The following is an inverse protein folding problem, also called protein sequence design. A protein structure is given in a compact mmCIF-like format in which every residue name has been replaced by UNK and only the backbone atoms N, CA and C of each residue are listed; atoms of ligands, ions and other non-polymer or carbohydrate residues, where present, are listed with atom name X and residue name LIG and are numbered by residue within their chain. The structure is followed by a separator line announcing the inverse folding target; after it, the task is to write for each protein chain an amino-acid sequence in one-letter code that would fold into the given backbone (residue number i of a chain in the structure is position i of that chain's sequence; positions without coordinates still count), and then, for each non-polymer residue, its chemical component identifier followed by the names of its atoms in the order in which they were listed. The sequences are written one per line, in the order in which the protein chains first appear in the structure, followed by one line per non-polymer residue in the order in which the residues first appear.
data_IF_920063384318
#
_entry.id   IF_920063384318
#
_cell.length_a   1.000
_cell.length_b   1.000
_cell.length_c   1.000
_cell.angle_alpha   90.00
_cell.angle_beta   90.00
_cell.angle_gamma   90.00
#
_symmetry.space_group_name_H-M   'P 1'
#
loop_
_entity.id
_entity.type
_entity.pdbx_description
1 polymer ?
#
# COMPACT_ATOMS: atom_id res chain seq x y z
N UNK A 1 13.94 -11.60 -29.69
CA UNK A 1 14.60 -10.46 -28.90
C UNK A 1 13.00 -10.66 -27.16
N UNK A 2 13.64 -10.47 -26.69
CA UNK A 2 12.46 -11.18 -25.81
C UNK A 2 11.41 -9.66 -25.31
N UNK A 3 10.53 -9.87 -25.58
CA UNK A 3 8.97 -8.79 -25.39
C UNK A 3 9.53 -8.66 -24.06
N UNK A 4 9.69 -7.29 -24.04
CA UNK A 4 9.61 -6.32 -22.42
C UNK A 4 8.43 -6.26 -22.16
N UNK A 5 7.56 -7.23 -21.60
CA UNK A 5 6.16 -7.04 -20.81
C UNK A 5 6.77 -5.46 -19.84
N UNK A 6 5.53 -4.75 -21.12
CA UNK A 6 5.12 -3.42 -20.27
C UNK A 6 4.40 -3.52 -19.08
N UNK A 7 4.95 -3.35 -18.09
CA UNK A 7 4.67 -3.72 -16.61
C UNK A 7 3.81 -2.73 -16.91
N UNK A 8 2.61 -2.14 -15.62
CA UNK A 8 1.73 -1.67 -15.34
C UNK A 8 2.30 -1.26 -14.39
N UNK A 9 2.89 0.50 -14.38
CA UNK A 9 2.99 1.42 -13.69
C UNK A 9 1.82 2.00 -12.72
N UNK A 10 2.23 2.58 -11.56
CA UNK A 10 1.39 2.60 -10.91
C UNK A 10 2.10 3.75 -9.42
N UNK A 11 0.99 4.40 -8.46
CA UNK A 11 1.64 5.34 -8.17
C UNK A 11 1.85 5.23 -6.51
N UNK A 12 2.57 5.12 -5.58
CA UNK A 12 2.63 5.41 -4.34
C UNK A 12 1.17 6.28 -3.85
N UNK A 13 0.65 6.03 -3.13
CA UNK A 13 -0.68 6.88 -2.54
C UNK A 13 0.27 7.33 -1.16
N UNK A 14 1.16 7.59 -0.67
CA UNK A 14 2.18 8.14 0.05
C UNK A 14 3.37 9.44 -0.38
N UNK A 15 4.02 8.86 -1.45
CA UNK A 15 5.36 9.63 -1.87
C UNK A 15 4.60 10.43 -3.37
N UNK A 16 3.81 9.85 -3.77
CA UNK A 16 2.71 10.59 -4.94
C UNK A 16 3.96 9.72 -6.38
N UNK A 17 4.99 9.53 -6.33
CA UNK A 17 5.85 8.96 -7.15
C UNK A 17 5.53 7.74 -7.89
N UNK A 18 5.83 7.54 -9.30
CA UNK A 18 5.61 6.10 -9.91
C UNK A 18 6.43 5.01 -9.80
N UNK A 19 5.95 4.10 -9.94
CA UNK A 19 7.01 2.34 -9.88
C UNK A 19 6.41 1.58 -10.52
N UNK A 20 7.04 0.79 -11.13
CA UNK A 20 6.45 -0.60 -11.83
C UNK A 20 5.18 -1.05 -10.65
N UNK A 21 4.26 -1.88 -10.50
CA UNK A 21 3.69 -2.54 -10.22
C UNK A 21 4.10 -3.72 -9.27
N UNK A 22 5.35 -4.13 -9.74
CA UNK A 22 6.06 -5.38 -9.47
C UNK A 22 6.73 -4.95 -7.81
N UNK A 23 6.94 -3.60 -8.30
CA UNK A 23 7.74 -2.99 -7.03
C UNK A 23 6.79 -2.04 -5.65
N UNK A 24 5.80 -2.09 -5.82
CA UNK A 24 5.09 -2.12 -4.61
C UNK A 24 4.04 -2.82 -4.63
N UNK A 25 3.91 -2.16 -2.84
CA UNK A 25 2.85 -3.49 -2.18
C UNK A 25 1.82 -2.89 -2.35
N UNK A 26 0.83 -3.97 -2.71
CA UNK A 26 -1.11 -3.63 -3.57
C UNK A 26 -1.73 -3.79 -1.78
N UNK A 27 -2.50 -3.28 -1.43
CA UNK A 27 -3.21 -3.21 -0.06
C UNK A 27 -4.69 -2.63 -0.71
N UNK A 28 -5.61 -3.20 0.05
CA UNK A 28 -7.04 -2.95 -0.05
C UNK A 28 -7.55 -2.32 1.22
N UNK A 29 -8.83 -1.59 1.08
CA UNK A 29 -9.48 -1.71 2.37
C UNK A 29 -10.73 -2.17 2.09
N UNK A 30 -10.84 -2.99 3.73
CA UNK A 30 -11.95 -3.89 3.76
C UNK A 30 -12.69 -3.03 5.04
N UNK A 31 -13.93 -2.48 5.05
CA UNK A 31 -14.80 -1.76 5.92
C UNK A 31 -13.87 -0.39 6.22
N UNK A 32 -13.00 -0.66 7.42
CA UNK A 32 -12.09 0.15 7.45
C UNK A 32 -10.99 -0.45 8.08
N UNK A 33 -10.45 -1.35 7.84
CA UNK A 33 -9.49 -2.22 7.92
C UNK A 33 -8.56 -2.20 6.65
N UNK A 34 -7.03 -2.26 6.82
CA UNK A 34 -6.37 -2.20 5.54
C UNK A 34 -5.72 -3.81 5.45
N UNK A 35 -6.05 -4.29 4.89
CA UNK A 35 -5.88 -6.19 4.00
C UNK A 35 -5.45 -6.04 3.01
N UNK A 36 -4.50 -7.36 2.97
CA UNK A 36 -3.60 -7.80 1.35
C UNK A 36 -5.01 -7.76 0.25
N UNK A 37 -3.94 -7.17 -0.60
CA UNK A 37 -5.31 -7.52 -2.30
C UNK A 37 -6.06 -8.68 -2.35
N UNK A 38 -7.48 -8.83 -1.93
CA UNK A 38 -8.27 -9.83 -2.58
C UNK A 38 -9.06 -9.49 -3.37
N UNK A 39 -8.49 -9.03 -4.61
CA UNK A 39 -8.93 -9.35 -5.91
C UNK A 39 -10.29 -8.37 -6.15
N UNK A 40 -11.09 -7.88 -5.15
CA UNK A 40 -12.23 -7.09 -5.46
C UNK A 40 -11.95 -5.87 -4.28
N UNK A 41 -12.87 -4.77 -4.93
CA UNK A 41 -13.18 -3.75 -3.76
C UNK A 41 -11.98 -2.38 -4.20
N UNK A 42 -11.34 -1.52 -3.46
CA UNK A 42 -10.52 -0.31 -3.70
C UNK A 42 -9.45 -0.61 -2.55
N UNK A 43 -8.35 -0.73 -3.83
CA UNK A 43 -6.77 -1.10 -3.89
C UNK A 43 -5.61 0.25 -4.11
N UNK A 44 -4.93 0.38 -3.15
CA UNK A 44 -4.03 1.15 -3.37
C UNK A 44 -2.68 0.47 -3.33
N UNK A 45 -1.40 1.06 -3.53
CA UNK A 45 -0.09 0.85 -3.99
C UNK A 45 0.73 1.62 -3.03
N UNK A 46 1.86 1.27 -2.34
CA UNK A 46 2.53 1.32 -1.21
C UNK A 46 3.98 1.10 -1.76
N UNK A 47 5.28 2.54 -1.96
CA UNK A 47 6.44 1.48 -2.24
C UNK A 47 7.21 1.57 -0.97
N UNK A 48 8.35 0.35 -1.01
CA UNK A 48 8.85 0.01 0.07
C UNK A 48 9.46 1.54 0.85
N UNK A 49 10.46 1.69 0.42
CA UNK A 49 10.82 3.49 1.30
C UNK A 49 9.49 4.38 2.05
N UNK A 50 8.11 3.82 1.59
CA UNK A 50 7.51 4.69 2.31
C UNK A 50 6.70 3.46 3.29
N UNK A 51 6.97 2.81 3.24
CA UNK A 51 6.84 1.65 4.32
C UNK A 51 7.84 1.64 5.62
N UNK A 52 9.46 1.85 4.98
CA UNK A 52 10.09 1.99 5.99
C UNK A 52 10.34 3.24 6.89
N UNK A 53 9.53 4.11 5.85
CA UNK A 53 9.83 5.63 6.80
C UNK A 53 8.79 5.61 7.65
N UNK A 54 9.21 6.96 8.71
CA UNK A 54 8.72 7.28 9.76
C UNK A 54 6.90 6.93 9.47
N UNK A 55 6.46 6.52 10.56
CA UNK A 55 4.77 5.95 10.49
C UNK A 55 3.93 7.21 10.63
N UNK A 56 4.34 8.15 10.87
CA UNK A 56 3.46 9.50 11.26
C UNK A 56 3.07 10.00 9.21
N UNK A 57 3.77 9.61 8.55
CA UNK A 57 2.93 10.13 7.21
C UNK A 57 2.35 9.35 6.61
N UNK A 58 2.34 8.34 6.77
CA UNK A 58 1.92 6.79 6.77
C UNK A 58 0.87 7.12 7.08
N UNK A 59 0.61 6.96 8.20
CA UNK A 59 -0.88 7.43 8.91
C UNK A 59 -1.40 8.65 8.44
N UNK A 60 -1.14 9.76 8.25
CA UNK A 60 -1.69 10.91 8.00
C UNK A 60 -2.46 11.15 6.85
N UNK A 61 -1.85 10.35 5.78
CA UNK A 61 -2.56 10.02 4.49
C UNK A 61 -3.12 8.83 4.56
N UNK A 62 -3.52 8.11 5.28
CA UNK A 62 -4.09 6.75 5.52
C UNK A 62 -5.45 7.20 5.77
N UNK A 63 -5.01 7.20 7.67
CA UNK A 63 -6.55 8.43 8.24
C UNK A 63 -7.23 9.21 7.07
N UNK A 64 -6.36 10.37 6.96
CA UNK A 64 -7.71 11.62 5.92
C UNK A 64 -8.02 11.06 4.95
N UNK A 65 -7.53 9.85 3.98
CA UNK A 65 -7.79 9.35 2.68
C UNK A 65 -8.71 8.43 3.04
N UNK A 66 -8.48 7.35 3.64
CA UNK A 66 -9.11 6.19 4.21
C UNK A 66 -10.52 6.42 4.96
N UNK A 67 -10.82 7.17 5.88
CA UNK A 67 -11.01 7.18 7.30
C UNK A 67 -10.74 5.93 8.43
N UNK A 68 -9.78 5.75 8.06
CA UNK A 68 -9.42 4.59 9.05
C UNK A 68 -8.95 5.31 10.63
N UNK A 69 -10.13 4.54 11.30
CA UNK A 69 -10.07 4.87 12.82
C UNK A 69 -8.41 5.29 13.30
N UNK A 70 -8.34 6.24 14.10
CA UNK A 70 -6.84 6.66 14.50
C UNK A 70 -6.25 6.33 15.22
N UNK A 71 -7.10 5.37 15.90
CA UNK A 71 -6.76 4.48 17.49
C UNK A 71 -6.03 3.35 16.54
N UNK A 72 -6.07 2.91 15.16
CA UNK A 72 -5.89 1.97 14.51
C UNK A 72 -4.28 2.45 14.01
N UNK A 73 -3.45 1.89 15.50
CA UNK A 73 -1.66 2.30 14.98
C UNK A 73 -1.15 1.73 13.64
N UNK A 74 -1.59 2.24 12.58
CA UNK A 74 -1.04 1.85 11.43
C UNK A 74 0.14 2.36 11.19
N UNK A 75 1.45 1.33 11.25
CA UNK A 75 2.45 1.50 11.05
C UNK A 75 2.92 0.50 9.69
N UNK A 76 4.06 1.37 9.39
CA UNK A 76 4.68 0.27 8.27
C UNK A 76 5.16 -0.93 8.29
N UNK A 77 5.30 -1.73 9.46
CA UNK A 77 5.86 -2.77 9.81
C UNK A 77 5.11 -3.75 9.66
N UNK A 78 3.49 -3.42 10.28
CA UNK A 78 1.89 -4.24 10.43
C UNK A 78 1.71 -4.25 9.09
N UNK A 79 1.94 -3.22 8.20
CA UNK A 79 1.67 -3.19 6.67
C UNK A 79 2.16 -4.36 5.89
N UNK A 80 3.50 -4.46 6.35
CA UNK A 80 5.02 -5.32 5.80
C UNK A 80 4.22 -7.11 6.42
N UNK A 81 3.84 -6.91 7.46
CA UNK A 81 3.58 -8.37 7.81
C UNK A 81 1.84 -8.57 6.84
N UNK A 82 0.68 -7.89 7.19
CA UNK A 82 -0.25 -8.13 6.11
C UNK A 82 0.33 -8.58 4.82
N UNK A 83 1.20 -7.92 4.28
CA UNK A 83 1.44 -7.96 2.52
C UNK A 83 2.28 -9.48 2.07
N UNK A 84 2.45 -10.20 3.94
CA UNK A 84 3.87 -11.25 3.99
C UNK A 84 2.38 -12.52 4.12
N UNK A 85 1.34 -12.29 4.42
CA UNK A 85 0.03 -13.29 5.18
C UNK A 85 -0.61 -13.68 4.38
N UNK A 86 -0.34 -13.18 2.89
CA UNK A 86 -1.80 -13.49 1.83
C UNK A 86 -0.46 -14.46 0.90
N UNK A 87 0.32 -15.21 1.42
CA UNK A 87 1.22 -16.79 0.90
C UNK A 87 -0.09 -18.31 1.25
#
# INVERSE_FOLDING_TARGET
MAKEFDYPIRMCIICKIRFKQSNLFRYQLQGREITSYGGIGRSFYICEKCLDADGKKLQNVLCGKYKIDASLNVCGKKLKEIATDGR
#
